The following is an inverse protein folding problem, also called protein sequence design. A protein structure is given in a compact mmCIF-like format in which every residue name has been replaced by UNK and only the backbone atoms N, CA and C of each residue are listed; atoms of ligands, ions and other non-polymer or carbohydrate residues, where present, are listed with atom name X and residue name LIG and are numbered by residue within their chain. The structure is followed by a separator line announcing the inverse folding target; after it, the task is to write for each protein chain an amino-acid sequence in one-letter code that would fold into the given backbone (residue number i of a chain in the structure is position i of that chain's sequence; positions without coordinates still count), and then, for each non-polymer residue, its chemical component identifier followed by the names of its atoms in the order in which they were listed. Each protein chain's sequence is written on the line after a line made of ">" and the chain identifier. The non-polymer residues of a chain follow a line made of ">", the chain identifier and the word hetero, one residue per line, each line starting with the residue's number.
data_IF_163801651079
#
_entry.id   IF_163801651079
#
_cell.length_a   1.000
_cell.length_b   1.000
_cell.length_c   1.000
_cell.angle_alpha   90.00
_cell.angle_beta   90.00
_cell.angle_gamma   90.00
#
_symmetry.space_group_name_H-M   'P 1'
#
loop_
_entity.id
_entity.type
_entity.pdbx_description
1 polymer ?
#
# COMPACT_ATOMS: atom_id res chain seq x y z
N UNK A 1 26.72 -4.44 -0.72
CA UNK A 1 25.36 -3.85 -0.84
C UNK A 1 23.86 -4.74 -0.57
N UNK A 2 23.88 -5.77 -1.12
CA UNK A 2 22.91 -6.89 -1.29
C UNK A 2 23.22 -7.68 0.26
N UNK A 3 23.84 -8.15 0.70
CA UNK A 3 23.98 -8.53 2.17
C UNK A 3 23.46 -7.47 3.20
N UNK A 4 24.25 -6.27 2.81
CA UNK A 4 24.09 -5.29 4.17
C UNK A 4 22.32 -4.69 3.88
N UNK A 5 22.04 -4.49 2.91
CA UNK A 5 20.38 -4.87 2.49
C UNK A 5 18.96 -5.38 3.10
N UNK A 6 20.02 -7.07 2.71
CA UNK A 6 19.25 -7.95 3.79
C UNK A 6 19.47 -7.94 5.29
N UNK A 7 20.21 -7.32 5.72
CA UNK A 7 20.93 -7.31 7.02
C UNK A 7 19.43 -6.50 7.54
N UNK A 8 20.10 -4.92 6.65
CA UNK A 8 18.96 -3.85 7.44
C UNK A 8 17.67 -4.42 7.55
N UNK A 9 17.04 -5.04 6.16
CA UNK A 9 15.68 -4.85 6.12
C UNK A 9 14.92 -6.23 6.82
N UNK A 10 15.88 -6.74 7.73
CA UNK A 10 15.62 -7.62 8.62
C UNK A 10 14.64 -7.49 9.79
N UNK A 11 13.37 -7.76 10.32
CA UNK A 11 12.23 -7.68 10.96
C UNK A 11 11.92 -6.57 10.94
N UNK A 12 11.36 -5.80 9.47
CA UNK A 12 10.89 -4.66 8.42
C UNK A 12 9.62 -5.83 7.96
N UNK A 13 8.41 -5.80 7.50
CA UNK A 13 7.28 -6.03 6.59
C UNK A 13 7.06 -5.10 5.52
N UNK A 14 6.32 -5.04 4.69
CA UNK A 14 5.82 -4.26 3.76
C UNK A 14 4.62 -4.47 4.80
N UNK A 15 3.66 -3.34 4.00
CA UNK A 15 2.37 -2.55 4.58
C UNK A 15 1.02 -4.23 4.27
N UNK A 16 1.14 -4.34 2.74
CA UNK A 16 0.48 -5.70 2.70
C UNK A 16 0.68 -6.72 3.53
N UNK A 17 1.61 -7.00 4.03
CA UNK A 17 2.10 -8.62 4.63
C UNK A 17 1.54 -8.33 5.82
N UNK A 18 1.51 -6.82 6.64
CA UNK A 18 1.17 -6.83 7.59
C UNK A 18 -0.45 -6.67 7.77
N UNK A 19 -1.05 -6.57 6.75
CA UNK A 19 -2.48 -6.44 6.65
C UNK A 19 -3.43 -7.46 6.27
N UNK A 20 -2.76 -8.55 5.87
CA UNK A 20 -3.51 -10.12 6.25
C UNK A 20 -2.94 -10.46 7.79
N UNK A 21 -2.24 -10.40 8.66
CA UNK A 21 -2.18 -10.92 9.97
C UNK A 21 -2.57 -9.58 10.68
N UNK A 22 -3.23 -8.63 10.59
CA UNK A 22 -3.12 -7.61 11.56
C UNK A 22 -4.76 -7.81 12.11
N UNK A 23 -5.96 -8.25 11.34
CA UNK A 23 -6.75 -8.20 11.59
C UNK A 23 -7.51 -9.23 12.96
N UNK A 24 -6.56 -10.79 12.80
CA UNK A 24 -6.18 -11.97 13.74
C UNK A 24 -5.57 -11.57 15.14
N UNK A 25 -4.65 -10.45 14.88
CA UNK A 25 -4.23 -10.01 15.89
C UNK A 25 -4.64 -8.92 16.53
N UNK A 26 -5.57 -7.76 16.09
CA UNK A 26 -6.16 -6.97 16.39
C UNK A 26 -7.82 -7.66 17.17
N UNK A 27 -8.24 -8.85 16.45
CA UNK A 27 -9.60 -9.82 17.31
C UNK A 27 -8.89 -10.46 18.58
N UNK A 28 -7.58 -11.11 18.84
CA UNK A 28 -7.12 -11.51 19.74
C UNK A 28 -6.63 -10.73 20.75
N UNK A 29 -6.45 -9.13 20.61
CA UNK A 29 -5.73 -8.39 21.59
C UNK A 29 -6.93 -7.52 21.91
N UNK A 30 -8.41 -7.47 20.90
CA UNK A 30 -9.46 -7.08 22.08
C UNK A 30 -10.14 -8.05 22.76
N UNK A 31 -10.02 -9.13 22.04
CA UNK A 31 -10.66 -10.33 23.30
C UNK A 31 -10.03 -10.24 24.61
N UNK A 32 -8.75 -9.64 24.37
CA UNK A 32 -7.62 -10.25 25.71
C UNK A 32 -7.95 -8.64 26.73
N UNK A 33 -8.31 -7.50 26.10
CA UNK A 33 -8.20 -6.31 26.53
C UNK A 33 -9.62 -5.80 26.95
N UNK A 34 -10.83 -5.94 25.96
CA UNK A 34 -11.79 -5.48 25.38
C UNK A 34 -11.57 -4.15 24.24
N UNK A 35 -12.69 -4.03 23.39
CA UNK A 35 -12.56 -2.91 22.10
C UNK A 35 -12.58 -1.83 22.86
N UNK A 36 -12.95 -1.48 23.79
CA UNK A 36 -12.90 -0.02 24.81
C UNK A 36 -11.24 0.67 24.92
N UNK A 37 -10.62 -0.86 25.47
CA UNK A 37 -9.11 -0.42 26.11
C UNK A 37 -7.95 -0.35 25.23
N UNK A 38 -8.08 -0.55 23.95
CA UNK A 38 -7.34 -1.06 22.67
C UNK A 38 -7.57 0.10 21.50
N UNK A 39 -6.41 0.27 20.69
CA UNK A 39 -6.44 1.23 19.66
C UNK A 39 -5.23 0.97 18.97
N UNK A 40 -5.78 0.51 17.72
CA UNK A 40 -4.32 0.53 16.43
C UNK A 40 -4.05 1.77 16.28
N UNK A 41 -2.31 1.83 16.34
CA UNK A 41 -1.71 3.51 16.19
C UNK A 41 -0.76 2.84 15.45
N UNK A 42 0.09 3.97 15.33
CA UNK A 42 1.73 3.80 14.66
C UNK A 42 1.45 3.76 13.03
N UNK A 43 2.89 3.55 12.66
CA UNK A 43 3.13 3.11 11.09
C UNK A 43 2.49 2.48 10.69
N UNK A 44 1.34 1.71 10.32
CA UNK A 44 0.19 0.49 10.52
C UNK A 44 -0.79 1.51 9.89
N UNK A 45 -1.34 1.94 11.17
CA UNK A 45 -2.16 3.17 11.42
C UNK A 45 -2.40 4.35 10.30
N UNK A 46 -1.52 4.44 9.86
CA UNK A 46 -0.95 5.68 8.68
C UNK A 46 -0.24 5.32 7.80
N UNK A 47 -0.78 3.97 7.55
CA UNK A 47 -0.76 3.35 6.19
C UNK A 47 1.19 3.13 5.39
N UNK A 48 2.12 3.51 6.26
CA UNK A 48 2.96 3.57 5.71
C UNK A 48 3.86 2.21 4.92
N UNK A 49 4.76 2.16 3.77
CA UNK A 49 4.79 1.15 3.32
C UNK A 49 6.02 0.01 4.17
N UNK A 50 6.27 0.48 4.89
CA UNK A 50 7.45 -0.38 5.65
C UNK A 50 7.10 -0.27 7.31
N UNK A 51 6.86 -1.51 7.34
CA UNK A 51 6.08 -1.18 8.80
C UNK A 51 7.44 -2.30 9.53
N UNK A 52 7.70 -1.67 10.40
CA UNK A 52 9.36 -2.08 11.65
C UNK A 52 8.01 -3.18 13.10
N UNK A 53 7.38 -2.36 13.52
CA UNK A 53 6.54 -2.50 14.59
C UNK A 53 4.83 -2.39 14.24
N UNK A 54 4.17 -3.43 14.40
CA UNK A 54 2.41 -3.28 14.81
C UNK A 54 2.50 -2.77 16.33
N UNK A 55 1.93 -1.42 15.72
CA UNK A 55 1.51 -0.70 17.47
C UNK A 55 0.28 -0.10 17.82
N UNK A 56 0.30 -0.70 18.81
CA UNK A 56 -1.39 -0.26 19.55
C UNK A 56 -1.04 0.55 21.08
N UNK A 57 -2.22 1.15 21.54
CA UNK A 57 -2.51 2.07 22.25
C UNK A 57 -3.40 1.69 23.21
N UNK A 58 -3.15 0.93 24.47
CA UNK A 58 -3.45 0.35 26.01
C UNK A 58 -3.81 0.55 26.78
N UNK A 59 -5.32 0.71 27.11
CA UNK A 59 -5.91 1.17 29.19
C UNK A 59 -5.72 0.62 29.60
N UNK A 60 -4.57 -0.03 29.69
CA UNK A 60 -4.61 -0.81 30.99
C UNK A 60 -2.37 -1.00 31.91
N UNK A 61 -2.22 -1.36 32.49
CA UNK A 61 -0.89 -1.23 32.54
C UNK A 61 0.43 -2.43 32.71
N UNK A 62 1.02 -2.23 32.51
CA UNK A 62 2.66 -3.33 31.96
C UNK A 62 1.99 -4.34 32.58
N UNK A 63 1.94 -4.59 34.19
CA UNK A 63 1.77 -5.74 34.68
C UNK A 63 0.51 -6.55 34.62
N UNK A 64 -0.90 -5.59 34.07
CA UNK A 64 -2.31 -6.23 33.69
C UNK A 64 -1.50 -6.78 32.51
N UNK A 65 -1.05 -6.63 31.55
CA UNK A 65 -0.79 -7.15 30.43
C UNK A 65 -0.28 -7.97 30.22
N UNK A 66 0.84 -7.92 30.92
CA UNK A 66 1.87 -9.24 30.75
C UNK A 66 1.49 -11.09 31.24
N UNK A 67 0.69 -11.10 32.40
CA UNK A 67 0.18 -12.46 32.50
C UNK A 67 -1.03 -12.87 31.49
N UNK A 68 -1.63 -11.69 30.93
CA UNK A 68 -2.76 -12.27 30.05
C UNK A 68 -2.08 -12.10 28.44
N UNK A 69 -0.93 -12.56 28.27
CA UNK A 69 -0.22 -12.60 26.98
C UNK A 69 0.46 -14.08 27.28
N UNK A 70 0.86 -14.34 28.60
CA UNK A 70 1.72 -15.60 28.93
C UNK A 70 0.86 -16.75 28.38
N UNK A 71 -0.44 -17.05 27.66
CA UNK A 71 -1.50 -17.90 27.83
C UNK A 71 -1.05 -19.28 27.27
N UNK A 72 -0.85 -19.04 26.38
CA UNK A 72 -0.68 -20.74 25.23
C UNK A 72 0.71 -20.43 24.37
N UNK A 73 1.21 -19.63 23.98
CA UNK A 73 2.04 -19.34 22.99
C UNK A 73 2.51 -17.88 23.12
N UNK A 74 3.84 -17.39 24.36
CA UNK A 74 3.84 -16.10 24.82
C UNK A 74 4.68 -15.50 23.60
N UNK A 75 4.46 -14.67 22.82
CA UNK A 75 5.63 -14.01 22.64
C UNK A 75 6.85 -13.69 23.21
N UNK A 76 8.08 -13.16 22.74
CA UNK A 76 8.97 -13.20 22.87
C UNK A 76 9.04 -11.56 23.99
N UNK A 77 9.03 -11.43 25.17
CA UNK A 77 9.73 -9.91 25.25
C UNK A 77 10.99 -9.42 24.87
N UNK A 78 10.61 -8.18 24.56
CA UNK A 78 12.21 -7.76 24.00
C UNK A 78 12.55 -6.59 24.64
N UNK A 79 11.17 -5.58 25.30
CA UNK A 79 11.60 -4.65 26.15
C UNK A 79 10.58 -3.90 27.13
N UNK A 80 10.67 -3.89 28.62
CA UNK A 80 9.72 -3.76 29.26
C UNK A 80 10.24 -2.27 30.65
N UNK A 81 9.51 -1.48 29.56
CA UNK A 81 9.63 -0.15 29.97
C UNK A 81 8.33 0.71 30.44
N UNK A 82 8.59 1.54 31.36
CA UNK A 82 7.70 2.67 32.32
C UNK A 82 6.25 2.86 31.02
N UNK A 83 4.80 2.45 30.80
CA UNK A 83 4.32 3.05 29.32
C UNK A 83 4.39 2.20 28.83
N UNK A 84 5.22 1.43 27.90
CA UNK A 84 5.93 0.95 26.88
C UNK A 84 5.77 -0.86 27.45
N UNK A 85 5.46 -1.69 26.19
CA UNK A 85 6.21 -3.52 26.52
C UNK A 85 6.37 -3.44 24.41
N UNK A 86 7.31 -4.18 24.51
CA UNK A 86 7.64 -4.80 22.90
C UNK A 86 8.09 -5.97 22.94
N UNK A 87 7.00 -6.52 22.32
CA UNK A 87 7.60 -8.34 22.17
C UNK A 87 7.64 -8.67 20.60
N UNK A 88 8.05 -9.68 20.55
CA UNK A 88 8.28 -10.64 19.59
C UNK A 88 7.23 -11.38 19.37
N UNK A 89 6.85 -11.75 17.67
CA UNK A 89 5.50 -12.36 17.63
C UNK A 89 6.04 -14.08 17.03
N UNK A 90 5.49 -14.83 17.08
CA UNK A 90 6.09 -16.30 16.75
C UNK A 90 6.41 -16.19 14.90
N UNK A 91 5.60 -15.10 14.05
CA UNK A 91 6.11 -15.30 12.73
C UNK A 91 7.21 -13.84 12.58
N UNK A 92 8.16 -13.49 13.40
CA UNK A 92 9.08 -12.32 13.32
C UNK A 92 8.68 -10.99 14.06
N UNK A 93 7.01 -10.17 13.30
CA UNK A 93 6.74 -9.44 13.50
C UNK A 93 7.43 -8.60 15.11
N UNK A 94 7.08 -7.65 15.23
CA UNK A 94 7.22 -7.21 16.26
C UNK A 94 5.91 -5.98 16.47
N UNK A 95 5.51 -6.63 18.27
CA UNK A 95 4.25 -5.89 18.35
C UNK A 95 4.46 -4.88 19.47
N UNK A 96 4.12 -3.69 19.59
CA UNK A 96 4.59 -2.32 20.91
C UNK A 96 3.47 -2.73 21.40
N UNK A 97 3.01 -2.07 22.73
CA UNK A 97 2.03 -1.87 23.03
C UNK A 97 2.57 -0.13 23.85
N UNK A 98 1.73 0.56 23.67
CA UNK A 98 1.74 1.97 24.83
C UNK A 98 0.63 2.07 25.45
N UNK A 99 1.36 1.55 26.83
CA UNK A 99 -0.20 1.51 28.39
C UNK A 99 0.16 2.31 28.56
N UNK A 100 -0.99 2.06 29.86
CA UNK A 100 -1.06 2.77 30.83
C UNK A 100 -2.95 3.54 30.53
N UNK A 101 -3.69 3.74 31.76
CA UNK A 101 -4.82 4.56 31.56
C UNK A 101 -4.75 6.01 31.72
N UNK A 102 -3.86 6.60 32.36
CA UNK A 102 -3.23 8.17 32.66
C UNK A 102 -2.93 9.15 31.21
N UNK A 103 -2.58 7.99 30.75
CA UNK A 103 -2.57 8.63 28.91
C UNK A 103 -2.58 8.19 27.74
N UNK A 104 -3.99 7.28 27.96
CA UNK A 104 -4.29 6.63 27.34
C UNK A 104 -5.21 7.24 26.23
N UNK A 105 -5.49 8.25 26.21
CA UNK A 105 -6.47 9.14 25.29
C UNK A 105 -5.05 10.43 24.88
N UNK A 106 -4.36 10.66 25.20
CA UNK A 106 -3.16 11.66 24.77
C UNK A 106 -2.07 10.68 23.68
N UNK A 107 -2.41 9.23 23.83
CA UNK A 107 -1.33 8.46 23.44
C UNK A 107 -1.78 8.10 21.96
N UNK A 108 -3.66 8.08 21.96
CA UNK A 108 -4.70 7.84 20.77
C UNK A 108 -4.26 8.74 19.85
N UNK A 109 -3.62 9.92 20.46
CA UNK A 109 -3.94 11.28 19.51
C UNK A 109 -2.08 10.67 18.96
N UNK A 110 -0.97 10.81 20.33
CA UNK A 110 -0.04 11.56 19.95
C UNK A 110 1.33 10.26 19.67
N UNK A 111 0.45 8.66 18.91
CA UNK A 111 1.01 7.52 18.47
C UNK A 111 0.49 7.79 17.41
N UNK A 112 -0.26 8.84 16.47
CA UNK A 112 -1.26 8.51 15.38
C UNK A 112 -0.53 9.06 14.68
N UNK A 113 0.68 9.84 14.48
CA UNK A 113 1.35 11.12 13.57
C UNK A 113 3.13 10.40 14.04
N UNK A 114 3.86 11.27 13.28
CA UNK A 114 4.93 10.58 12.93
C UNK A 114 5.56 12.16 14.46
N UNK A 115 6.93 11.66 14.59
CA UNK A 115 7.31 12.49 15.97
C UNK A 115 6.91 14.06 15.48
N UNK A 116 7.39 14.00 14.54
CA UNK A 116 7.64 15.47 13.63
C UNK A 116 6.64 16.11 13.29
N UNK A 117 5.46 15.47 12.70
CA UNK A 117 3.84 15.99 12.87
C UNK A 117 3.80 16.01 14.41
N UNK A 118 3.35 15.80 14.98
CA UNK A 118 3.23 15.52 16.69
C UNK A 118 4.08 16.50 17.32
N UNK A 119 5.19 17.02 17.27
CA UNK A 119 5.86 18.29 17.91
C UNK A 119 5.43 19.76 16.89
N UNK A 120 5.20 19.22 15.83
CA UNK A 120 4.80 20.75 15.11
C UNK A 120 3.53 20.59 15.33
N UNK A 121 2.32 19.86 15.82
CA UNK A 121 1.13 20.35 16.41
C UNK A 121 0.99 20.78 17.61
N UNK A 122 1.76 20.24 18.45
CA UNK A 122 2.19 21.08 19.57
C UNK A 122 2.81 22.35 19.46
N UNK A 123 3.23 22.89 18.36
CA UNK A 123 3.68 23.89 18.62
C UNK A 123 2.49 24.97 18.09
N UNK A 124 1.55 24.61 17.22
CA UNK A 124 0.64 25.34 16.53
C UNK A 124 -1.02 25.26 17.81
N UNK A 125 -0.46 24.30 18.90
CA UNK A 125 -1.42 24.23 20.32
C UNK A 125 -0.68 23.81 21.23
N UNK A 126 -0.07 24.62 22.53
CA UNK A 126 0.67 23.97 23.26
C UNK A 126 -0.30 23.10 24.19
N UNK A 127 -1.03 23.86 24.83
CA UNK A 127 -2.09 22.75 25.32
C UNK A 127 -3.23 22.01 24.78
N UNK A 128 -2.63 20.65 24.33
CA UNK A 128 -3.81 19.80 23.85
C UNK A 128 -4.80 19.29 24.81
N UNK A 129 -5.75 19.54 24.37
CA UNK A 129 -6.91 18.84 25.30
C UNK A 129 -7.47 17.27 24.64
N UNK A 130 -6.96 16.60 25.31
CA UNK A 130 -7.48 14.88 25.01
C UNK A 130 -8.62 13.98 25.78
N UNK A 131 -9.65 15.05 26.27
CA UNK A 131 -10.61 14.68 26.82
C UNK A 131 -11.64 14.30 25.83
N UNK A 132 -12.14 14.92 24.98
CA UNK A 132 -12.88 14.37 23.89
C UNK A 132 -12.19 13.63 22.66
N UNK A 133 -11.22 12.87 23.15
CA UNK A 133 -10.87 12.10 22.13
C UNK A 133 -11.77 10.57 22.16
N UNK A 134 -12.14 9.69 21.28
CA UNK A 134 -12.89 8.98 21.30
C UNK A 134 -11.96 7.69 20.21
N UNK A 135 -11.62 6.39 20.64
CA UNK A 135 -11.37 5.43 19.67
C UNK A 135 -11.68 5.36 18.27
N UNK A 136 -10.88 5.61 17.59
CA UNK A 136 -10.91 6.23 16.10
C UNK A 136 -11.02 7.64 15.37
N UNK A 137 -11.30 8.58 16.87
CA UNK A 137 -11.99 9.78 15.95
C UNK A 137 -11.18 10.75 16.80
N UNK A 138 -9.90 10.74 16.63
CA UNK A 138 -9.16 12.45 17.59
C UNK A 138 -9.61 13.75 16.61
N UNK A 139 -10.64 13.62 15.84
CA UNK A 139 -11.29 14.93 15.11
C UNK A 139 -11.19 15.91 15.77
N UNK A 140 -11.75 15.68 17.28
CA UNK A 140 -12.24 16.89 18.44
C UNK A 140 -10.61 17.85 18.65
N UNK A 141 -9.68 17.57 18.77
CA UNK A 141 -8.40 17.62 19.20
C UNK A 141 -8.23 18.74 17.88
N UNK A 142 -8.44 18.68 16.36
CA UNK A 142 -7.96 19.37 15.50
C UNK A 142 -9.11 20.59 15.17
N UNK A 143 -10.06 20.28 15.31
CA UNK A 143 -11.54 21.37 16.05
C UNK A 143 -10.78 22.22 16.81
N UNK A 144 -10.52 21.63 17.89
CA UNK A 144 -9.86 22.71 19.03
C UNK A 144 -8.50 23.24 18.96
N UNK A 145 -7.88 22.90 17.71
CA UNK A 145 -6.84 23.24 17.03
C UNK A 145 -7.03 24.67 16.16
N UNK A 146 -8.28 24.59 15.94
CA UNK A 146 -8.34 25.48 14.86
C UNK A 146 -8.07 25.32 13.26
N UNK A 147 -7.60 23.92 12.91
CA UNK A 147 -7.15 23.00 12.17
C UNK A 147 -7.78 22.19 11.44
N UNK A 148 -8.14 21.96 10.19
CA UNK A 148 -9.07 20.78 9.47
C UNK A 148 -8.47 19.84 9.92
N UNK A 149 -9.74 18.40 9.59
CA UNK A 149 -9.08 17.64 10.23
C UNK A 149 -8.12 16.68 8.87
N UNK A 150 -7.07 16.23 10.16
CA UNK A 150 -5.65 15.65 8.92
C UNK A 150 -5.81 14.00 9.18
N UNK A 151 -6.16 13.19 8.05
CA UNK A 151 -6.48 11.54 7.96
C UNK A 151 -4.82 11.23 8.59
N UNK A 152 -4.92 10.27 8.87
CA UNK A 152 -3.78 9.32 9.63
C UNK A 152 -2.74 9.26 8.29
N UNK A 153 -2.82 8.62 7.41
CA UNK A 153 -1.88 8.56 6.39
C UNK A 153 -1.20 9.83 5.54
N UNK A 154 -1.60 11.28 6.27
CA UNK A 154 -0.95 12.45 5.86
C UNK A 154 -0.34 12.76 7.07
N UNK A 155 -0.46 12.59 8.34
CA UNK A 155 0.61 12.51 9.45
C UNK A 155 1.80 12.22 9.47
N UNK A 156 2.84 12.85 8.32
CA UNK A 156 4.38 12.12 8.39
C UNK A 156 4.97 13.28 8.17
N UNK A 157 4.37 14.09 7.55
CA UNK A 157 5.25 15.73 7.38
C UNK A 157 4.72 17.34 8.02
N UNK A 158 5.15 17.80 8.63
CA UNK A 158 4.84 19.16 9.51
C UNK A 158 3.85 20.38 8.77
N UNK A 159 4.39 20.07 7.09
CA UNK A 159 3.53 21.25 6.06
C UNK A 159 2.26 21.01 5.98
N UNK A 160 1.64 19.87 6.36
CA UNK A 160 0.39 19.19 5.83
C UNK A 160 -0.40 20.32 6.93
N UNK A 161 0.26 20.56 8.30
CA UNK A 161 -0.25 21.30 9.15
C UNK A 161 -0.97 22.89 9.03
N UNK A 162 0.46 23.24 7.83
CA UNK A 162 0.10 24.83 6.96
C UNK A 162 -0.91 25.08 6.47
N UNK A 163 -1.54 23.91 5.86
CA UNK A 163 -2.17 23.87 4.25
C UNK A 163 -3.45 23.21 5.34
N UNK A 164 -3.46 22.43 6.21
CA UNK A 164 -4.78 22.05 6.73
C UNK A 164 -5.32 23.60 7.98
N UNK A 165 -4.86 24.38 8.16
CA UNK A 165 -5.27 25.83 8.58
C UNK A 165 -6.16 26.67 7.23
N UNK A 166 -5.50 26.46 6.87
CA UNK A 166 -6.33 27.42 5.36
C UNK A 166 -7.20 26.84 4.18
N UNK A 167 -7.16 25.36 3.75
CA UNK A 167 -7.88 24.42 2.91
C UNK A 167 -8.55 23.37 3.84
N UNK A 168 -9.87 22.37 3.40
CA UNK A 168 -9.73 21.72 3.47
C UNK A 168 -8.83 20.29 2.90
N UNK A 169 -9.00 18.98 3.45
CA UNK A 169 -7.85 18.22 3.25
C UNK A 169 -8.39 17.65 1.79
N UNK A 170 -7.77 17.13 1.25
CA UNK A 170 -8.23 16.48 -0.24
C UNK A 170 -8.62 15.33 0.60
N UNK A 171 -10.14 14.98 -0.30
CA UNK A 171 -10.66 13.80 -0.22
C UNK A 171 -9.45 12.45 -0.86
N UNK A 172 -9.59 11.74 -0.07
CA UNK A 172 -8.84 10.04 -0.32
C UNK A 172 -9.14 9.53 -0.78
N UNK A 173 -8.35 8.59 -2.04
CA UNK A 173 -8.85 7.87 -3.04
C UNK A 173 -9.01 6.27 -1.54
N UNK A 174 -10.26 6.09 -1.91
CA UNK A 174 -10.77 4.50 -1.53
C UNK A 174 -11.12 3.04 -2.41
N UNK A 175 -10.80 2.22 -1.63
CA UNK A 175 -10.57 1.27 -2.94
C UNK A 175 -12.23 0.85 -3.64
N UNK A 176 -13.12 1.61 -3.25
CA UNK A 176 -13.95 2.00 -4.10
C UNK A 176 -14.10 2.98 -5.59
N UNK A 177 -13.06 3.79 -4.93
CA UNK A 177 -12.90 4.74 -6.40
C UNK A 177 -12.00 3.78 -7.18
N UNK A 178 -11.73 2.90 -7.20
CA UNK A 178 -10.82 2.09 -8.14
C UNK A 178 -11.19 1.56 -8.95
N UNK A 179 -11.36 1.73 -10.27
CA UNK A 179 -12.32 1.41 -11.66
C UNK A 179 -11.70 0.18 -12.63
N UNK A 180 -11.06 -0.03 -12.29
CA UNK A 180 -10.16 -1.29 -13.09
C UNK A 180 -8.71 -1.61 -12.59
N UNK A 181 -8.24 -2.38 -13.36
CA UNK A 181 -6.87 -3.14 -13.49
C UNK A 181 -6.03 -2.71 -14.67
N UNK A 182 -4.88 -1.97 -14.52
CA UNK A 182 -4.06 -1.88 -15.73
C UNK A 182 -2.81 -2.58 -15.13
N UNK A 183 -2.00 -3.08 -16.69
CA UNK A 183 -0.88 -3.58 -16.64
C UNK A 183 -0.96 -5.19 -16.22
N UNK A 184 -1.24 -5.84 -16.39
CA UNK A 184 -1.47 -7.45 -16.33
C UNK A 184 -1.35 -8.11 -17.30
N UNK A 185 -0.72 -9.29 -17.02
CA UNK A 185 -0.14 -10.53 -18.20
C UNK A 185 -0.86 -11.94 -17.84
N UNK A 186 -1.46 -11.89 -19.03
CA UNK A 186 -2.17 -13.37 -19.36
C UNK A 186 -1.07 -14.94 -19.94
N UNK A 187 -2.11 -15.89 -20.05
CA UNK A 187 -1.35 -17.49 -20.52
C UNK A 187 -0.75 -17.32 -21.99
N UNK A 188 -1.40 -15.58 -22.31
CA UNK A 188 -0.87 -15.54 -23.80
C UNK A 188 1.12 -15.03 -23.93
N UNK A 189 0.99 -14.65 -22.29
CA UNK A 189 2.88 -14.77 -22.55
C UNK A 189 3.23 -14.94 -21.45
N UNK A 190 3.86 -14.50 -20.17
CA UNK A 190 4.15 -15.51 -18.58
C UNK A 190 3.33 -15.31 -18.03
N UNK A 191 1.83 -14.97 -18.12
CA UNK A 191 0.88 -15.09 -16.74
C UNK A 191 0.44 -16.16 -16.43
N UNK A 192 0.05 -16.53 -15.69
CA UNK A 192 -1.10 -17.97 -15.17
C UNK A 192 -2.00 -18.38 -15.78
N UNK A 193 -2.83 -17.23 -15.54
CA UNK A 193 -4.56 -17.16 -16.03
C UNK A 193 -4.82 -16.83 -17.37
N UNK A 194 -5.57 -17.57 -17.90
CA UNK A 194 -6.40 -17.30 -19.03
C UNK A 194 -6.95 -15.86 -19.22
N UNK A 195 -7.48 -15.10 -20.25
CA UNK A 195 -7.99 -13.99 -19.79
C UNK A 195 -9.43 -13.56 -19.65
N UNK A 196 -10.28 -14.95 -20.25
CA UNK A 196 -11.49 -15.13 -19.77
C UNK A 196 -11.50 -15.38 -18.10
N UNK A 197 -10.57 -15.57 -17.41
CA UNK A 197 -10.39 -16.11 -15.90
C UNK A 197 -10.27 -14.91 -15.26
N UNK A 198 -9.41 -14.25 -15.83
CA UNK A 198 -8.82 -13.08 -15.11
C UNK A 198 -10.24 -11.45 -15.20
N UNK A 199 -10.79 -11.84 -16.71
CA UNK A 199 -11.88 -11.07 -16.81
C UNK A 199 -13.19 -11.05 -15.47
N UNK A 200 -12.97 -12.38 -15.70
CA UNK A 200 -14.57 -12.75 -14.33
C UNK A 200 -14.00 -12.52 -13.22
N UNK A 201 -12.73 -12.83 -12.81
CA UNK A 201 -12.49 -12.22 -11.21
C UNK A 201 -12.27 -10.60 -11.11
N UNK A 202 -11.63 -10.05 -12.07
CA UNK A 202 -11.72 -8.27 -12.14
C UNK A 202 -13.29 -8.28 -11.94
N UNK A 203 -14.09 -8.48 -12.70
CA UNK A 203 -15.74 -7.98 -12.57
C UNK A 203 -16.39 -8.36 -11.27
N UNK A 204 -16.03 -9.84 -10.24
CA UNK A 204 -16.61 -10.12 -9.37
C UNK A 204 -15.75 -9.59 -8.52
N UNK A 205 -14.58 -9.00 -8.31
CA UNK A 205 -14.83 -7.93 -7.37
C UNK A 205 -14.80 -6.49 -7.47
N UNK A 206 -15.74 -5.97 -8.47
CA UNK A 206 -16.79 -5.05 -8.47
C UNK A 206 -15.84 -4.50 -9.79
N UNK A 207 -14.84 -4.31 -10.41
CA UNK A 207 -14.18 -3.67 -11.32
C UNK A 207 -15.28 -3.89 -12.32
N UNK A 208 -14.93 -2.38 -13.15
CA UNK A 208 -15.33 -1.59 -14.74
C UNK A 208 -14.54 -2.29 -16.20
N UNK A 209 -13.37 -2.43 -15.60
CA UNK A 209 -12.23 -2.95 -17.01
C UNK A 209 -11.29 -3.84 -16.48
N UNK A 210 -10.86 -4.25 -17.20
CA UNK A 210 -9.25 -4.75 -17.55
C UNK A 210 -8.54 -4.18 -18.34
N UNK A 211 -7.30 -3.92 -18.37
CA UNK A 211 -6.09 -3.96 -19.31
C UNK A 211 -5.28 -4.54 -19.38
N UNK A 212 -5.13 -5.81 -20.63
CA UNK A 212 -4.42 -6.71 -20.83
C UNK A 212 -2.82 -6.33 -21.46
N UNK A 213 -1.79 -6.78 -20.91
CA UNK A 213 -0.96 -5.90 -21.30
C UNK A 213 0.61 -6.96 -21.24
N UNK A 214 -0.41 -8.09 -21.83
CA UNK A 214 0.99 -8.98 -22.39
C UNK A 214 2.43 -8.21 -22.76
N UNK A 215 3.74 -9.25 -22.84
CA UNK A 215 4.95 -8.97 -23.46
C UNK A 215 5.01 -8.72 -24.51
N UNK A 216 5.69 -7.89 -25.41
CA UNK A 216 6.43 -8.00 -27.27
C UNK A 216 6.98 -8.80 -27.17
N UNK A 217 7.14 -8.99 -28.57
CA UNK A 217 8.06 -10.00 -29.14
C UNK A 217 9.28 -10.30 -28.59
N UNK A 218 10.34 -9.11 -28.66
CA UNK A 218 11.60 -9.37 -28.24
C UNK A 218 11.30 -9.76 -26.89
N UNK A 219 10.97 -10.10 -25.50
CA UNK A 219 11.08 -10.33 -24.71
C UNK A 219 10.57 -11.78 -24.90
N UNK A 220 11.16 -12.64 -25.88
CA UNK A 220 11.57 -14.15 -25.95
C UNK A 220 11.14 -15.00 -24.32
N UNK A 221 11.67 -14.73 -23.20
CA UNK A 221 12.06 -15.60 -22.49
C UNK A 221 10.49 -15.35 -21.36
N UNK A 222 9.96 -14.27 -21.56
CA UNK A 222 8.21 -14.24 -21.40
C UNK A 222 7.28 -14.96 -22.45
N UNK A 223 7.70 -15.49 -23.51
CA UNK A 223 6.71 -15.97 -24.37
C UNK A 223 6.25 -14.65 -25.14
N UNK A 224 7.13 -13.94 -25.19
CA UNK A 224 6.35 -12.45 -25.94
C UNK A 224 5.31 -12.82 -27.34
N UNK A 225 4.55 -11.93 -27.41
CA UNK A 225 3.62 -11.72 -28.55
C UNK A 225 4.00 -11.46 -30.34
N UNK A 226 4.13 -12.30 -30.96
CA UNK A 226 4.32 -11.92 -32.21
C UNK A 226 2.89 -11.38 -33.13
N UNK A 227 2.71 -11.00 -34.19
CA UNK A 227 1.81 -10.34 -34.89
C UNK A 227 0.73 -11.13 -34.88
N UNK A 228 0.54 -12.45 -35.73
CA UNK A 228 -0.24 -13.48 -35.43
C UNK A 228 -1.04 -13.97 -33.94
N UNK A 229 -0.28 -13.96 -32.98
CA UNK A 229 -1.16 -14.01 -31.68
C UNK A 229 -1.01 -12.80 -30.93
N UNK A 230 -1.29 -11.31 -31.63
CA UNK A 230 -2.01 -10.44 -31.04
C UNK A 230 -3.56 -10.35 -32.26
N UNK A 231 -3.36 -10.63 -33.26
CA UNK A 231 -4.57 -10.83 -34.10
C UNK A 231 -5.80 -11.96 -33.35
N UNK A 232 -5.18 -13.10 -32.93
CA UNK A 232 -5.88 -14.22 -32.11
C UNK A 232 -6.39 -13.68 -30.70
N UNK A 233 -5.57 -12.94 -30.27
CA UNK A 233 -6.01 -12.09 -28.73
C UNK A 233 -6.63 -11.09 -28.70
N UNK A 234 -7.15 -10.49 -29.86
CA UNK A 234 -7.52 -9.12 -30.06
C UNK A 234 -9.00 -9.59 -30.21
N UNK A 235 -8.99 -10.93 -31.20
CA UNK A 235 -10.49 -11.09 -31.56
C UNK A 235 -11.18 -12.38 -30.66
N UNK A 236 -10.34 -12.73 -29.67
CA UNK A 236 -10.58 -13.25 -28.40
C UNK A 236 -11.47 -11.93 -27.42
N UNK A 237 -10.74 -11.21 -27.11
CA UNK A 237 -11.01 -9.79 -26.55
C UNK A 237 -12.17 -9.31 -26.64
N UNK A 238 -12.23 -9.19 -28.10
CA UNK A 238 -13.82 -8.59 -28.71
C UNK A 238 -14.76 -9.57 -28.81
N UNK A 239 -14.88 -10.49 -28.64
CA UNK A 239 -16.01 -12.01 -28.06
C UNK A 239 -15.76 -11.92 -26.96
N UNK A 240 -15.17 -11.60 -26.00
CA UNK A 240 -14.98 -11.68 -24.41
C UNK A 240 -16.01 -10.22 -23.94
N UNK A 241 -16.10 -9.48 -24.93
CA UNK A 241 -16.16 -7.84 -24.63
C UNK A 241 -17.66 -8.22 -24.71
N UNK A 242 -18.31 -8.89 -26.14
CA UNK A 242 -19.68 -9.21 -26.30
C UNK A 242 -20.20 -9.81 -25.19
N UNK A 243 -19.32 -10.95 -24.36
CA UNK A 243 -20.45 -11.75 -23.29
C UNK A 243 -19.87 -10.95 -22.08
N UNK A 244 -19.43 -10.32 -21.43
CA UNK A 244 -19.29 -9.81 -20.38
C UNK A 244 -19.93 -7.84 -19.78
N UNK A 245 -21.34 -8.40 -20.38
CA UNK A 245 -22.23 -7.04 -19.79
C UNK A 245 -21.21 -6.05 -18.84
N UNK A 246 -21.48 -5.07 -18.79
CA UNK A 246 -20.94 -4.12 -18.08
C UNK A 246 -19.85 -4.24 -17.25
N UNK A 247 -18.85 -4.67 -18.25
CA UNK A 247 -17.44 -4.90 -17.94
C UNK A 247 -16.64 -4.98 -19.42
N UNK A 248 -15.57 -4.06 -19.52
CA UNK A 248 -14.51 -3.88 -20.49
C UNK A 248 -13.03 -4.61 -20.58
N UNK A 249 -12.39 -5.43 -21.67
CA UNK A 249 -11.31 -5.77 -21.77
C UNK A 249 -10.65 -4.86 -22.85
N UNK A 250 -9.43 -3.91 -22.49
CA UNK A 250 -9.14 -3.16 -23.13
C UNK A 250 -7.61 -3.69 -23.76
N UNK A 251 -7.44 -3.54 -24.98
CA UNK A 251 -6.25 -4.46 -25.44
C UNK A 251 -5.06 -3.27 -25.20
N UNK A 252 -4.23 -4.27 -24.57
CA UNK A 252 -2.74 -3.42 -24.54
C UNK A 252 -1.56 -4.41 -24.37
N UNK A 253 -0.47 -3.82 -24.82
CA UNK A 253 0.62 -4.76 -25.07
C UNK A 253 1.74 -3.85 -24.29
N UNK A 254 2.56 -4.47 -23.34
CA UNK A 254 3.82 -3.92 -22.63
C UNK A 254 5.39 -4.05 -23.73
N UNK A 255 4.74 -3.04 -24.65
CA UNK A 255 5.54 -2.80 -25.78
C UNK A 255 7.50 -2.53 -25.39
N UNK A 256 8.40 -3.74 -25.56
CA UNK A 256 9.98 -3.41 -25.31
C UNK A 256 10.28 -2.10 -25.58
N UNK A 257 10.93 -1.40 -24.99
CA UNK A 257 11.89 0.09 -25.69
C UNK A 257 13.06 -0.71 -26.33
N UNK A 258 13.13 -0.52 -27.46
CA UNK A 258 14.50 -1.23 -28.57
C UNK A 258 15.91 -0.49 -27.81
N UNK A 259 17.13 -0.73 -28.37
CA UNK A 259 18.13 0.38 -27.98
C UNK A 259 18.06 1.40 -28.54
N UNK A 260 17.53 1.44 -29.71
CA UNK A 260 17.55 2.92 -30.60
C UNK A 260 16.37 4.06 -29.91
N UNK A 261 15.32 3.49 -28.75
CA UNK A 261 14.17 4.23 -28.56
C UNK A 261 12.88 3.75 -29.48
N UNK A 262 12.94 2.83 -30.42
CA UNK A 262 11.70 2.21 -31.22
C UNK A 262 11.12 1.25 -30.44
N UNK A 263 10.05 1.33 -30.58
CA UNK A 263 9.12 0.07 -30.22
C UNK A 263 9.20 -1.06 -30.66
N UNK A 264 8.79 -2.33 -30.59
CA UNK A 264 9.33 -3.66 -30.19
C UNK A 264 8.09 -4.08 -31.81
N UNK A 265 7.23 -3.00 -32.41
CA UNK A 265 6.39 -3.62 -33.65
C UNK A 265 6.41 -2.02 -34.45
N UNK A 266 5.62 -2.17 -35.44
CA UNK A 266 5.43 -1.19 -36.20
C UNK A 266 4.20 -0.43 -35.84
N UNK A 267 4.19 1.13 -36.55
CA UNK A 267 3.02 2.16 -36.13
C UNK A 267 1.73 1.42 -36.16
N UNK A 268 1.63 0.82 -37.63
CA UNK A 268 0.51 0.22 -38.14
C UNK A 268 0.15 -1.09 -37.20
N UNK A 269 1.06 -1.97 -36.02
CA UNK A 269 0.15 -2.61 -35.09
C UNK A 269 0.20 -2.01 -33.97
N UNK A 270 1.07 -0.90 -33.39
CA UNK A 270 0.62 -0.32 -32.43
C UNK A 270 -0.41 0.06 -32.17
N UNK A 271 -1.19 0.65 -33.53
CA UNK A 271 -2.25 1.74 -33.39
C UNK A 271 -3.29 0.63 -33.68
N UNK A 272 -3.27 -0.63 -33.45
CA UNK A 272 -4.64 -1.84 -33.37
C UNK A 272 -4.75 -2.01 -31.61
N UNK A 273 -3.73 -1.41 -30.52
CA UNK A 273 -4.31 -1.03 -29.33
C UNK A 273 -5.33 -0.20 -28.68
N UNK A 274 -5.57 -0.32 -27.72
CA UNK A 274 -6.12 0.52 -27.05
C UNK A 274 -4.97 1.77 -26.05
N UNK A 275 -3.90 1.19 -25.52
CA UNK A 275 -2.95 1.43 -24.65
C UNK A 275 -2.09 0.50 -25.33
N UNK A 276 -0.83 1.17 -25.49
CA UNK A 276 0.23 0.93 -25.17
C UNK A 276 1.71 1.30 -24.13
N UNK A 277 2.09 0.67 -23.51
CA UNK A 277 2.81 0.64 -22.52
C UNK A 277 4.44 0.08 -22.87
N UNK A 278 5.05 1.25 -22.61
CA UNK A 278 6.42 0.82 -23.36
C UNK A 278 7.56 1.13 -21.94
N UNK A 279 8.62 -0.50 -21.78
CA UNK A 279 9.18 -0.38 -21.10
C UNK A 279 10.53 -1.41 -21.04
N UNK A 280 11.37 -1.10 -20.08
CA UNK A 280 13.00 -1.01 -20.76
C UNK A 280 13.12 -2.91 -20.28
N UNK A 281 13.30 -3.78 -20.56
CA UNK A 281 13.34 -5.24 -20.06
C UNK A 281 15.12 -5.64 -20.63
N UNK A 282 15.77 -4.59 -21.70
CA UNK A 282 17.10 -5.55 -21.79
C UNK A 282 17.96 -4.01 -22.16
N UNK A 283 19.33 -4.47 -21.77
CA UNK A 283 20.49 -3.60 -21.94
C UNK A 283 20.04 -2.35 -21.39
N UNK A 284 20.58 -2.81 -19.67
CA UNK A 284 20.04 -1.38 -18.38
C UNK A 284 21.38 -0.52 -19.03
N UNK A 285 22.81 -1.40 -18.86
CA UNK A 285 23.93 -0.75 -18.57
C UNK A 285 24.06 -0.02 -19.65
N UNK A 286 24.06 1.36 -19.71
CA UNK A 286 24.26 2.71 -20.72
C UNK A 286 24.71 3.93 -20.02
N UNK A 287 24.90 5.06 -20.93
CA UNK A 287 25.01 6.31 -19.78
C UNK A 287 23.63 6.54 -19.70
N UNK A 288 23.82 7.66 -19.14
CA UNK A 288 22.53 8.57 -18.56
C UNK A 288 21.89 9.21 -19.90
N UNK A 289 22.56 10.11 -20.34
CA UNK A 289 22.86 10.52 -21.91
C UNK A 289 21.95 9.66 -22.59
N UNK A 290 22.82 8.34 -23.18
CA UNK A 290 21.56 7.46 -24.05
C UNK A 290 20.33 7.00 -23.41
N UNK A 291 20.36 6.83 -22.61
CA UNK A 291 19.16 6.28 -21.62
C UNK A 291 18.02 7.40 -21.47
N UNK A 292 18.47 8.53 -21.56
CA UNK A 292 17.57 9.81 -21.90
C UNK A 292 17.24 10.42 -23.50
N UNK A 293 17.73 9.75 -24.35
CA UNK A 293 17.76 9.51 -25.72
C UNK A 293 16.82 8.37 -26.10
N UNK A 294 17.13 7.12 -25.27
CA UNK A 294 15.86 5.85 -25.78
C UNK A 294 14.60 6.08 -24.89
N UNK A 295 14.53 6.80 -23.94
CA UNK A 295 13.39 6.79 -23.45
C UNK A 295 12.32 8.01 -23.99
N UNK A 296 12.71 9.18 -24.49
CA UNK A 296 12.78 10.33 -25.23
C UNK A 296 11.93 9.89 -26.29
N UNK A 297 12.77 9.36 -27.16
CA UNK A 297 12.07 8.65 -28.59
C UNK A 297 11.39 7.63 -28.54
N UNK A 298 11.27 6.73 -27.07
CA UNK A 298 10.32 5.86 -26.96
C UNK A 298 8.46 6.93 -26.59
N UNK A 299 8.64 7.71 -26.60
CA UNK A 299 7.21 8.63 -25.90
C UNK A 299 7.34 10.16 -27.45
N UNK A 300 7.71 9.56 -28.28
CA UNK A 300 7.71 11.05 -29.39
C UNK A 300 6.99 10.23 -30.39
#
# INVERSE_FOLDING_TARGET
>A
ETIEFYLNSQGSSLYQQVEVVEPQISAYLQNLFLPENIALTGSFKRQLEIIEELEYVVNISNEQIKPKLLSVRPPELLEDKPGTLLYKLLNGLKLRLYTGSENFKANLFEKSGSPEFIDAFKKVRSNIDYDDIEINDDSPVFKKAGVNYIPYCLREKPEIIDRAKTTTMPMLIQPGDIKGIIHSHSNWSDGSNTLEEMAKAAKEQGYEYLVISDHSKSAFYAQGLHEEKIIAQHNLIEELNTRLSGFKIFKSIESDILYDGSLDYSNAVLATFDLVIASVHSILKMTEEKAMQRLIAAIE
#
